data_IF_740369958543
#
_entry.id   IF_740369958543
#
_cell.length_a   1.000
_cell.length_b   1.000
_cell.length_c   1.000
_cell.angle_alpha   90.00
_cell.angle_beta   90.00
_cell.angle_gamma   90.00
#
_symmetry.space_group_name_H-M   'P 1'
#
loop_
_entity.id
_entity.type
_entity.pdbx_description
1 polymer ?
#
# COMPACT_ATOMS: atom_id res chain seq x y z
N UNK A 1 16.73 -5.07 2.29
CA UNK A 1 16.87 -3.94 1.78
C UNK A 1 16.61 -3.07 1.23
N UNK A 2 16.08 -1.40 2.21
CA UNK A 2 15.47 0.07 1.51
C UNK A 2 15.77 1.14 0.53
N UNK A 3 17.07 1.09 0.93
CA UNK A 3 17.85 2.46 0.24
C UNK A 3 19.28 1.76 0.33
N UNK A 4 20.19 2.20 -0.99
CA UNK A 4 21.60 1.69 -1.15
C UNK A 4 22.38 2.81 -2.01
N UNK A 5 23.76 3.02 -1.34
CA UNK A 5 24.54 3.94 -1.23
C UNK A 5 25.48 3.78 -2.29
N UNK A 6 25.84 4.77 -3.15
CA UNK A 6 27.17 4.59 -4.10
C UNK A 6 28.26 5.94 -3.25
N UNK A 7 29.78 5.39 -3.58
CA UNK A 7 30.28 6.21 -3.54
C UNK A 7 30.91 7.03 -4.84
N UNK A 8 31.03 7.94 -4.99
CA UNK A 8 30.95 8.91 -6.33
C UNK A 8 32.34 9.15 -6.12
N UNK A 9 33.61 9.06 -7.06
CA UNK A 9 35.05 9.19 -7.11
C UNK A 9 35.00 10.69 -7.11
N UNK A 10 36.24 10.94 -6.17
CA UNK A 10 36.51 12.53 -5.84
C UNK A 10 36.00 13.38 -4.79
N UNK A 11 35.17 12.23 -4.33
CA UNK A 11 33.85 13.66 -3.41
C UNK A 11 34.10 12.83 -1.51
N UNK A 12 35.14 11.93 -1.34
CA UNK A 12 35.46 11.50 0.30
C UNK A 12 36.29 11.61 0.41
N UNK A 13 36.18 13.12 1.15
CA UNK A 13 37.64 12.99 1.74
C UNK A 13 38.12 11.94 3.24
N UNK A 14 37.78 10.75 2.66
CA UNK A 14 38.40 9.51 4.07
C UNK A 14 39.55 8.76 3.05
N UNK A 15 40.50 8.33 3.71
CA UNK A 15 42.09 8.06 3.92
C UNK A 15 41.97 6.53 3.27
N UNK A 16 40.13 5.86 3.23
CA UNK A 16 40.10 5.04 2.38
C UNK A 16 39.28 5.18 0.95
N UNK A 17 40.55 5.34 0.11
CA UNK A 17 39.70 5.08 -1.53
C UNK A 17 38.94 3.88 -1.57
N UNK A 18 37.68 4.13 -1.28
CA UNK A 18 36.98 2.95 -1.66
C UNK A 18 36.98 2.42 -3.24
N UNK A 19 36.90 1.83 -4.51
CA UNK A 19 37.16 1.91 -5.77
C UNK A 19 35.67 2.09 -5.86
N UNK A 20 35.17 2.39 -6.97
CA UNK A 20 34.12 2.61 -7.21
C UNK A 20 33.14 2.07 -7.13
N UNK A 21 32.22 2.28 -6.40
CA UNK A 21 31.92 0.64 -5.15
C UNK A 21 30.97 0.19 -5.43
N UNK A 22 30.76 -1.17 -5.67
CA UNK A 22 29.79 -1.65 -5.34
C UNK A 22 28.47 -1.50 -4.39
N UNK A 23 27.21 -1.56 -4.79
CA UNK A 23 25.87 -0.39 -4.19
C UNK A 23 26.64 -0.81 -2.91
N UNK A 24 26.09 -0.20 -1.22
CA UNK A 24 26.28 -1.10 0.03
C UNK A 24 24.73 -0.23 0.37
N UNK A 25 24.63 -1.39 1.45
CA UNK A 25 22.98 -0.73 2.51
C UNK A 25 23.11 0.69 3.11
N UNK A 26 22.33 0.92 2.86
CA UNK A 26 22.36 2.37 3.76
C UNK A 26 20.79 2.31 4.80
N UNK A 27 19.65 1.81 4.12
CA UNK A 27 18.93 1.50 5.10
C UNK A 27 18.27 0.08 5.24
N UNK A 28 18.03 -0.51 5.82
CA UNK A 28 17.88 -1.89 6.45
C UNK A 28 15.91 -1.33 7.02
N UNK A 29 15.09 -2.47 6.91
CA UNK A 29 14.19 -2.64 7.27
C UNK A 29 13.79 -4.08 7.73
N UNK A 30 13.28 -4.41 8.50
CA UNK A 30 12.53 -5.98 9.35
C UNK A 30 11.85 -6.01 9.98
N UNK A 31 10.36 -6.69 9.05
CA UNK A 31 9.16 -6.93 9.77
C UNK A 31 8.37 -7.90 10.91
N UNK A 32 9.00 -7.66 11.84
CA UNK A 32 9.05 -8.93 12.91
C UNK A 32 7.79 -8.92 13.23
N UNK A 33 6.51 -8.34 13.02
CA UNK A 33 5.10 -8.22 12.85
C UNK A 33 4.27 -9.83 12.32
N UNK A 34 4.92 -9.81 11.22
CA UNK A 34 4.99 -11.26 10.45
C UNK A 34 6.20 -12.91 10.93
N UNK A 35 6.96 -12.35 11.73
CA UNK A 35 7.86 -13.36 12.34
C UNK A 35 6.93 -14.47 13.48
N UNK A 36 7.63 -15.92 13.28
CA UNK A 36 6.71 -16.30 14.35
C UNK A 36 7.04 -15.84 15.98
N UNK A 37 8.10 -15.54 16.01
CA UNK A 37 8.17 -14.38 17.21
C UNK A 37 7.40 -13.63 17.83
N UNK A 38 6.62 -12.69 16.72
CA UNK A 38 5.89 -12.13 17.19
C UNK A 38 6.67 -10.45 17.46
N UNK A 39 7.79 -10.36 17.25
CA UNK A 39 8.77 -9.48 17.59
C UNK A 39 8.35 -7.74 16.93
N UNK A 40 8.91 -7.08 17.19
CA UNK A 40 8.37 -5.50 16.98
C UNK A 40 9.12 -5.32 15.54
N UNK A 41 8.85 -4.30 14.73
CA UNK A 41 9.29 -3.99 13.28
C UNK A 41 10.82 -3.30 13.98
N UNK A 42 11.64 -3.21 13.30
CA UNK A 42 13.00 -3.47 13.27
C UNK A 42 13.71 -1.77 11.91
N UNK A 43 13.87 -0.93 11.74
CA UNK A 43 14.48 0.48 10.81
C UNK A 43 16.24 0.20 11.48
N UNK A 44 16.95 -0.01 10.55
CA UNK A 44 18.08 0.42 10.65
C UNK A 44 18.58 1.04 9.63
N UNK A 45 19.54 2.76 10.24
CA UNK A 45 20.27 3.50 9.05
C UNK A 45 21.53 3.96 9.47
N UNK A 46 22.03 3.93 8.08
CA UNK A 46 23.42 3.92 8.03
C UNK A 46 23.81 5.37 8.19
N UNK A 47 22.97 6.02 7.80
CA UNK A 47 22.80 7.60 7.31
C UNK A 47 23.16 8.46 8.03
N UNK A 48 23.59 8.52 9.28
CA UNK A 48 23.68 9.39 10.39
C UNK A 48 23.88 10.88 10.55
N UNK A 49 24.28 11.49 9.41
CA UNK A 49 23.84 12.91 8.93
C UNK A 49 22.92 13.11 9.09
N UNK A 50 21.47 12.69 8.70
CA UNK A 50 20.13 13.26 8.70
C UNK A 50 19.67 13.07 9.66
N UNK A 51 20.10 12.69 11.10
CA UNK A 51 19.58 12.36 11.97
C UNK A 51 20.22 13.75 12.75
N UNK A 52 21.11 14.39 12.51
CA UNK A 52 21.39 15.34 13.56
C UNK A 52 20.75 16.96 13.33
N UNK A 53 20.27 17.62 14.40
CA UNK A 53 19.18 18.64 14.14
C UNK A 53 19.93 19.99 13.55
N UNK A 54 21.33 20.55 13.62
CA UNK A 54 22.17 21.32 12.96
C UNK A 54 21.77 20.96 11.85
N UNK A 55 21.88 19.78 10.89
CA UNK A 55 21.46 19.68 9.40
C UNK A 55 19.73 19.31 9.01
N UNK A 56 19.04 19.01 10.03
CA UNK A 56 17.71 19.40 9.82
C UNK A 56 17.54 20.93 9.87
N UNK A 57 17.88 22.08 10.78
CA UNK A 57 17.34 23.20 10.80
C UNK A 57 17.59 23.81 9.69
N UNK A 58 19.13 23.32 9.00
CA UNK A 58 19.74 24.17 7.57
C UNK A 58 18.89 23.70 6.56
N UNK A 59 17.91 22.78 6.76
CA UNK A 59 17.35 22.39 5.34
C UNK A 59 16.02 23.16 5.69
N UNK A 60 15.40 23.16 6.95
CA UNK A 60 14.05 23.43 6.98
C UNK A 60 14.01 25.16 7.34
N UNK A 61 15.11 26.23 6.70
CA UNK A 61 15.51 27.42 6.95
C UNK A 61 16.11 28.00 5.85
N UNK A 62 16.30 26.79 4.98
CA UNK A 62 16.21 27.44 3.60
C UNK A 62 15.85 27.82 2.70
N UNK A 63 16.01 29.49 2.16
CA UNK A 63 15.14 29.82 0.89
C UNK A 63 15.33 28.71 -0.43
N UNK A 64 16.57 27.99 -0.49
CA UNK A 64 16.16 27.09 -1.76
C UNK A 64 15.29 26.57 -2.05
N UNK A 65 14.25 26.40 -3.43
CA UNK A 65 13.52 25.68 -3.58
C UNK A 65 13.70 24.05 -3.25
N UNK A 66 15.17 24.07 -4.10
CA UNK A 66 15.37 22.45 -4.08
C UNK A 66 15.53 22.17 -2.82
N UNK A 67 16.21 22.79 -2.06
CA UNK A 67 16.00 22.34 -0.60
C UNK A 67 15.28 21.93 0.15
N UNK A 68 14.26 22.87 -0.14
CA UNK A 68 12.62 23.13 0.31
C UNK A 68 12.51 21.95 -0.01
N UNK A 69 12.09 21.22 -1.32
CA UNK A 69 11.56 20.27 -1.92
C UNK A 69 12.16 18.40 -1.22
N UNK A 70 14.03 18.74 -0.99
CA UNK A 70 14.44 17.33 -0.20
C UNK A 70 13.84 17.86 1.20
N UNK A 71 13.83 19.10 1.93
CA UNK A 71 13.39 19.26 3.34
C UNK A 71 11.78 18.41 3.36
N UNK A 72 10.86 18.53 2.41
CA UNK A 72 9.67 17.59 2.47
C UNK A 72 9.91 16.17 2.30
N UNK A 73 10.81 15.73 1.64
CA UNK A 73 11.19 14.32 1.68
C UNK A 73 11.62 13.99 2.53
N UNK A 74 12.74 14.25 3.62
CA UNK A 74 13.00 14.16 4.89
C UNK A 74 11.98 14.13 5.94
N UNK A 75 11.23 14.83 5.93
CA UNK A 75 10.27 15.09 6.68
C UNK A 75 9.16 14.11 6.24
N UNK A 76 8.53 13.47 4.81
CA UNK A 76 8.20 12.47 4.84
C UNK A 76 8.62 11.37 5.32
N UNK A 77 9.90 10.60 5.30
CA UNK A 77 11.00 9.97 5.44
C UNK A 77 10.67 9.69 7.23
N UNK A 78 10.52 10.79 7.72
CA UNK A 78 10.70 10.27 9.49
C UNK A 78 8.94 9.87 9.61
N UNK A 79 8.04 10.26 9.06
CA UNK A 79 7.10 10.53 8.95
C UNK A 79 6.52 8.80 8.95
N UNK A 80 7.17 8.10 7.61
CA UNK A 80 6.50 7.37 7.52
C UNK A 80 7.43 6.06 8.22
N UNK A 81 8.25 6.26 8.84
CA UNK A 81 9.13 5.45 9.41
C UNK A 81 8.78 5.05 10.85
N UNK A 82 8.17 6.56 11.65
CA UNK A 82 7.29 6.38 12.79
C UNK A 82 6.52 5.28 12.36
N UNK A 83 5.22 5.41 11.39
CA UNK A 83 4.28 4.99 11.27
C UNK A 83 4.36 3.68 10.84
N UNK A 84 5.41 3.44 10.66
CA UNK A 84 6.08 2.12 10.20
C UNK A 84 6.64 1.27 11.46
N UNK A 85 7.32 1.82 12.26
CA UNK A 85 7.63 1.58 13.27
C UNK A 85 6.34 1.25 14.36
N UNK A 86 5.46 1.61 14.32
CA UNK A 86 4.01 1.71 15.28
C UNK A 86 3.81 0.46 15.64
N UNK A 87 3.26 -0.18 16.91
CA UNK A 87 2.95 -1.05 17.27
C UNK A 87 1.72 -1.86 16.59
N UNK A 88 1.74 -3.00 16.54
CA UNK A 88 0.63 -3.79 15.95
C UNK A 88 -0.93 -3.31 16.30
N UNK A 89 -1.27 -3.09 17.36
CA UNK A 89 -2.29 -2.72 17.68
C UNK A 89 -2.73 -1.06 17.32
N UNK A 90 -1.27 -0.19 16.82
CA UNK A 90 -1.56 1.28 16.33
C UNK A 90 -1.84 1.07 15.00
N UNK A 91 -0.78 0.13 14.61
CA UNK A 91 -1.36 -0.11 13.04
C UNK A 91 -2.71 -0.32 12.80
N UNK A 92 -3.37 -1.34 13.15
CA UNK A 92 -4.83 -1.49 13.23
C UNK A 92 -5.81 -0.52 13.17
N UNK A 93 -5.54 0.54 14.12
CA UNK A 93 -6.17 1.53 14.28
C UNK A 93 -6.02 3.29 12.93
N UNK A 94 -4.87 2.99 13.13
CA UNK A 94 -4.08 3.60 11.68
C UNK A 94 -4.70 3.39 10.39
N UNK A 95 -4.73 2.43 10.04
CA UNK A 95 -5.09 1.26 8.91
C UNK A 95 -7.06 1.73 9.06
N UNK A 96 -7.30 1.58 9.91
CA UNK A 96 -9.15 1.51 10.17
C UNK A 96 -9.12 3.81 9.83
N UNK A 97 -9.04 4.74 10.60
CA UNK A 97 -8.80 5.85 10.27
C UNK A 97 -8.24 5.94 8.98
N UNK A 98 -7.59 5.65 8.29
CA UNK A 98 -7.40 6.05 7.06
C UNK A 98 -8.34 5.55 6.10
N UNK A 99 -8.09 4.30 6.14
CA UNK A 99 -9.52 3.71 5.55
C UNK A 99 -11.33 4.49 5.67
N UNK A 100 -11.80 5.25 6.82
CA UNK A 100 -12.59 5.94 6.87
C UNK A 100 -12.28 7.36 6.34
N UNK A 101 -11.07 8.34 6.26
CA UNK A 101 -10.75 9.05 6.02
C UNK A 101 -10.83 8.84 4.30
N UNK A 102 -10.36 8.29 3.80
CA UNK A 102 -10.27 8.08 2.05
C UNK A 102 -12.10 8.00 1.66
N UNK A 103 -12.70 7.35 2.37
CA UNK A 103 -14.34 7.25 1.72
C UNK A 103 -15.11 8.56 1.36
N UNK A 104 -13.99 9.53 2.17
CA UNK A 104 -14.64 11.10 2.08
C UNK A 104 -13.93 11.79 1.35
N UNK A 105 -12.88 11.68 0.89
CA UNK A 105 -12.11 12.19 0.02
C UNK A 105 -12.42 12.14 -1.43
N UNK A 106 -12.62 13.29 -2.55
CA UNK A 106 -12.52 13.48 -3.74
C UNK A 106 -11.27 13.00 -4.43
N UNK A 107 -11.49 12.08 -5.41
CA UNK A 107 -12.37 11.37 -5.99
C UNK A 107 -13.60 10.50 -5.84
N UNK A 108 -13.24 9.71 -4.51
CA UNK A 108 -13.28 8.44 -4.13
C UNK A 108 -15.00 8.45 -3.69
N UNK A 109 -15.52 9.52 -3.36
CA UNK A 109 -17.09 9.59 -2.69
C UNK A 109 -17.68 9.82 -4.33
N UNK A 110 -17.45 9.75 -5.71
CA UNK A 110 -18.28 10.45 -6.81
C UNK A 110 -17.92 9.00 -7.25
N UNK A 111 -16.66 7.84 -7.00
CA UNK A 111 -16.88 6.87 -7.46
C UNK A 111 -17.46 5.74 -6.73
N UNK A 112 -18.26 5.92 -5.74
CA UNK A 112 -18.81 4.95 -4.64
C UNK A 112 -20.08 5.27 -5.26
N UNK A 113 -20.50 6.80 -5.24
CA UNK A 113 -21.88 6.38 -5.26
C UNK A 113 -22.33 6.00 -6.66
N UNK A 114 -21.51 6.02 -7.89
CA UNK A 114 -21.67 5.04 -9.23
C UNK A 114 -20.92 3.72 -8.76
N UNK A 115 -20.34 3.18 -8.16
CA UNK A 115 -19.97 1.80 -8.10
C UNK A 115 -21.34 1.11 -7.03
N UNK A 116 -21.59 2.01 -5.69
CA UNK A 116 -23.24 1.55 -5.45
C UNK A 116 -24.05 1.39 -6.70
N UNK A 117 -25.10 2.03 -6.96
CA UNK A 117 -25.75 2.01 -8.21
C UNK A 117 -25.53 0.94 -9.25
N UNK A 118 -24.33 0.65 -9.68
CA UNK A 118 -23.97 -0.15 -10.64
C UNK A 118 -23.32 -1.44 -10.44
N UNK A 119 -22.52 -1.51 -9.39
CA UNK A 119 -21.56 -2.55 -8.79
C UNK A 119 -21.05 -3.73 -10.40
N UNK A 120 -20.75 -3.18 -10.73
CA UNK A 120 -20.28 -4.00 -12.14
C UNK A 120 -18.46 -3.70 -12.15
N UNK A 121 -17.87 -4.51 -12.17
CA UNK A 121 -16.25 -4.89 -12.18
C UNK A 121 -15.37 -3.67 -12.42
N UNK A 122 -15.44 -3.16 -13.33
CA UNK A 122 -14.96 -1.68 -13.84
C UNK A 122 -14.90 -0.73 -12.85
N UNK A 123 -16.20 -0.36 -12.02
CA UNK A 123 -16.63 0.57 -11.09
C UNK A 123 -16.06 -0.10 -9.85
N UNK A 124 -15.88 -1.26 -9.14
CA UNK A 124 -15.39 -1.58 -8.25
C UNK A 124 -13.81 -1.38 -8.68
N UNK A 125 -13.23 -1.66 -9.29
CA UNK A 125 -11.83 -1.79 -9.81
C UNK A 125 -11.05 -0.23 -9.62
N UNK A 126 -12.25 0.77 -10.16
CA UNK A 126 -11.16 2.00 -10.91
C UNK A 126 -11.60 2.61 -9.08
N UNK A 127 -12.52 2.21 -8.29
CA UNK A 127 -12.92 2.26 -6.81
C UNK A 127 -11.66 2.02 -5.39
N UNK A 128 -11.37 0.81 -6.32
CA UNK A 128 -10.11 0.37 -5.34
C UNK A 128 -9.01 1.21 -5.35
N UNK A 129 -8.87 1.76 -6.99
CA UNK A 129 -7.80 1.99 -7.72
C UNK A 129 -7.47 3.89 -6.45
N UNK A 130 -8.60 4.40 -6.57
CA UNK A 130 -8.76 5.43 -6.12
C UNK A 130 -8.70 5.40 -4.78
N UNK A 131 -9.14 4.86 -4.08
CA UNK A 131 -8.93 4.30 -2.81
C UNK A 131 -7.78 4.19 -2.06
N UNK A 132 -6.76 3.50 -2.66
CA UNK A 132 -5.52 2.97 -3.21
C UNK A 132 -4.91 4.23 -2.76
N UNK A 133 -5.22 5.82 -3.98
CA UNK A 133 -4.30 6.66 -4.24
C UNK A 133 -4.91 7.39 -3.16
N UNK A 134 -5.67 7.48 -2.32
CA UNK A 134 -6.29 8.37 -1.16
C UNK A 134 -5.67 7.94 0.02
N UNK A 135 -5.55 6.90 0.08
CA UNK A 135 -4.16 6.44 0.99
C UNK A 135 -2.97 6.68 1.25
N UNK A 136 -2.42 6.46 -0.28
CA UNK A 136 -1.21 6.71 -0.29
C UNK A 136 -0.49 7.69 -0.17
N UNK A 137 -1.64 9.38 0.26
CA UNK A 137 -1.62 10.36 0.34
C UNK A 137 -1.22 10.60 2.23
N UNK A 138 -1.37 9.61 3.05
CA UNK A 138 -1.57 9.48 4.36
C UNK A 138 -0.31 8.67 4.58
N UNK A 139 0.11 7.90 3.76
CA UNK A 139 1.10 6.73 4.62
C UNK A 139 1.93 6.48 3.22
N UNK A 140 3.13 5.92 3.28
CA UNK A 140 4.18 5.58 2.66
C UNK A 140 3.15 4.33 1.70
N UNK A 141 4.38 3.98 0.19
CA UNK A 141 3.25 3.03 -0.68
C UNK A 141 3.27 1.78 0.54
N UNK A 142 4.44 1.28 0.69
CA UNK A 142 4.39 0.09 1.46
C UNK A 142 3.59 -0.22 2.59
N UNK A 143 3.64 0.68 3.42
CA UNK A 143 2.32 0.87 4.52
C UNK A 143 0.87 0.80 4.14
N UNK A 144 0.60 1.68 2.70
CA UNK A 144 -0.52 1.72 1.66
C UNK A 144 -1.22 0.47 1.21
N UNK A 145 0.43 -1.00 0.70
CA UNK A 145 -0.07 -1.36 0.51
C UNK A 145 -0.54 -2.75 1.70
N UNK A 146 0.10 -2.74 2.48
CA UNK A 146 -0.31 -3.56 3.92
C UNK A 146 -1.62 -3.36 4.03
N UNK A 147 -1.92 -2.13 4.31
CA UNK A 147 -3.42 -1.72 5.06
C UNK A 147 -4.67 -2.02 3.85
N UNK A 148 -3.85 -1.85 2.53
CA UNK A 148 -5.29 -2.98 1.61
C UNK A 148 -5.45 -4.42 1.50
N UNK A 149 -3.82 -4.95 1.91
CA UNK A 149 -4.22 -6.30 1.61
C UNK A 149 -4.29 -6.83 3.22
N UNK A 150 -4.21 -6.54 4.26
CA UNK A 150 -3.99 -7.24 6.17
C UNK A 150 -5.63 -7.71 6.25
N UNK A 151 -6.91 -6.49 5.48
CA UNK A 151 -7.94 -7.27 5.68
C UNK A 151 -8.55 -7.93 4.74
N UNK A 152 -7.87 -8.30 3.81
CA UNK A 152 -8.07 -9.18 2.75
C UNK A 152 -7.86 -10.49 3.02
N UNK A 153 -6.50 -10.15 3.73
CA UNK A 153 -5.87 -12.35 3.86
C UNK A 153 -6.25 -13.45 4.61
N UNK A 154 -7.39 -12.54 5.62
CA UNK A 154 -7.82 -13.74 6.21
C UNK A 154 -9.13 -14.53 4.93
N UNK A 155 -9.85 -13.62 4.06
CA UNK A 155 -10.57 -14.28 3.00
C UNK A 155 -9.86 -14.71 1.87
N UNK A 156 -8.89 -14.44 1.78
CA UNK A 156 -8.78 -14.85 0.54
C UNK A 156 -6.84 -15.40 1.05
N UNK A 157 -6.67 -16.53 2.06
CA UNK A 157 -5.62 -16.92 1.90
C UNK A 157 -4.63 -17.49 0.88
N UNK A 158 -5.07 -18.67 0.02
CA UNK A 158 -4.59 -19.25 -0.91
C UNK A 158 -4.12 -18.17 -2.11
N UNK A 159 -5.37 -16.96 -2.50
CA UNK A 159 -4.81 -15.59 -3.41
C UNK A 159 -3.36 -14.90 -3.16
N UNK A 160 -3.31 -15.02 -1.80
CA UNK A 160 -1.87 -14.38 -1.16
C UNK A 160 -1.15 -15.61 -1.14
N UNK A 161 -1.23 -16.68 -0.73
CA UNK A 161 -0.35 -17.64 -0.55
C UNK A 161 0.67 -18.28 -2.03
N UNK A 162 -0.49 -18.21 -3.02
CA UNK A 162 0.11 -18.46 -4.55
C UNK A 162 1.32 -17.48 -4.82
N UNK A 163 1.29 -16.19 -4.34
CA UNK A 163 1.52 -15.03 -4.78
C UNK A 163 3.24 -14.63 -4.14
N UNK A 164 3.62 -15.78 -3.85
CA UNK A 164 5.33 -15.68 -3.51
C UNK A 164 5.49 -15.92 -4.93
N UNK A 165 5.51 -14.96 -5.64
CA UNK A 165 5.67 -14.47 -6.58
C UNK A 165 7.16 -14.51 -7.20
N UNK A 166 8.29 -14.06 -6.26
CA UNK A 166 9.57 -13.99 -6.72
C UNK A 166 10.28 -15.78 -6.89
N UNK A 167 9.67 -16.88 -6.55
CA UNK A 167 10.02 -17.74 -6.70
C UNK A 167 9.36 -18.67 -7.59
N UNK A 168 7.98 -18.92 -8.83
CA UNK A 168 7.25 -18.36 -9.52
C UNK A 168 7.59 -18.44 -10.61
N UNK A 169 7.78 -16.52 -10.70
CA UNK A 169 8.41 -15.88 -11.92
C UNK A 169 9.75 -16.43 -12.45
N UNK A 170 10.31 -17.00 -12.23
CA UNK A 170 11.52 -17.64 -12.92
C UNK A 170 11.26 -18.73 -13.61
N UNK A 171 9.89 -19.43 -13.30
CA UNK A 171 9.93 -20.98 -14.29
C UNK A 171 8.83 -20.40 -15.52
N UNK A 172 7.81 -19.15 -15.39
CA UNK A 172 6.41 -18.81 -16.02
C UNK A 172 7.52 -17.77 -17.43
N UNK A 173 7.38 -17.81 -18.30
CA UNK A 173 7.51 -16.76 -19.46
C UNK A 173 7.19 -15.77 -18.94
N UNK A 174 7.72 -14.46 -19.41
CA UNK A 174 7.56 -13.04 -19.30
C UNK A 174 6.24 -12.59 -19.39
N UNK A 175 5.65 -12.98 -20.25
CA UNK A 175 4.43 -12.55 -20.93
C UNK A 175 2.92 -13.23 -19.80
N UNK A 176 3.26 -14.36 -19.62
CA UNK A 176 2.69 -15.33 -18.96
C UNK A 176 2.61 -14.51 -17.30
N UNK A 177 3.69 -14.12 -16.65
CA UNK A 177 3.84 -13.51 -15.55
C UNK A 177 3.33 -12.29 -15.64
N UNK A 178 3.24 -10.94 -16.63
CA UNK A 178 3.05 -9.80 -16.92
C UNK A 178 1.19 -10.35 -17.13
N UNK A 179 0.77 -11.08 -17.49
CA UNK A 179 -0.63 -11.60 -17.56
C UNK A 179 -1.33 -12.07 -16.16
N UNK A 180 -1.03 -12.69 -15.95
CA UNK A 180 -1.29 -13.01 -14.56
C UNK A 180 -1.05 -12.21 -12.92
N UNK A 181 0.16 -11.26 -13.28
CA UNK A 181 0.00 -10.06 -12.47
C UNK A 181 -0.97 -8.79 -12.98
N UNK A 182 -1.91 -8.55 -14.25
CA UNK A 182 -2.34 -7.44 -14.45
C UNK A 182 -3.64 -8.38 -13.98
N UNK A 183 -3.90 -9.56 -13.84
CA UNK A 183 -4.96 -9.87 -13.57
C UNK A 183 -5.50 -10.06 -11.87
N UNK A 184 -4.44 -10.12 -11.14
CA UNK A 184 -3.88 -10.19 -10.33
C UNK A 184 -4.21 -8.65 -9.72
N UNK A 185 -3.60 -8.38 -10.07
CA UNK A 185 -3.81 -6.34 -9.55
C UNK A 185 -5.34 -5.95 -9.78
N UNK A 186 -6.16 -6.24 -11.09
CA UNK A 186 -7.30 -6.11 -11.18
C UNK A 186 -8.12 -6.80 -10.13
N UNK A 187 -7.99 -8.09 -10.04
CA UNK A 187 -9.23 -8.71 -8.90
C UNK A 187 -8.57 -8.00 -7.17
N UNK A 188 -7.41 -7.55 -6.90
CA UNK A 188 -7.11 -7.26 -5.89
C UNK A 188 -8.01 -5.49 -5.74
N UNK A 189 -7.92 -4.70 -6.48
CA UNK A 189 -8.54 -3.64 -6.34
C UNK A 189 -9.90 -3.48 -6.45
N UNK A 190 -10.47 -4.41 -7.28
CA UNK A 190 -12.09 -4.70 -7.22
C UNK A 190 -12.62 -5.69 -6.18
N UNK A 191 -11.91 -5.96 -5.27
CA UNK A 191 -12.40 -6.45 -3.96
C UNK A 191 -12.01 -5.72 -2.88
N UNK A 192 -10.70 -4.82 -3.07
CA UNK A 192 -11.05 -3.52 -2.16
C UNK A 192 -11.72 -2.32 -2.87
N UNK A 193 -12.17 -2.29 -3.52
CA UNK A 193 -13.56 -1.23 -3.88
C UNK A 193 -14.64 -1.84 -3.53
N UNK A 194 -15.14 -3.30 -3.44
CA UNK A 194 -16.10 -3.79 -3.26
C UNK A 194 -16.19 -3.42 -1.44
N UNK A 195 -14.89 -3.84 -0.71
CA UNK A 195 -14.57 -3.26 0.73
C UNK A 195 -14.92 -1.87 1.04
N UNK A 196 -14.52 -1.06 0.45
CA UNK A 196 -14.74 0.03 0.15
C UNK A 196 -15.97 0.68 0.00
N UNK A 197 -17.01 0.18 -0.87
CA UNK A 197 -18.30 0.10 -1.07
C UNK A 197 -18.81 -0.27 0.37
N UNK A 198 -19.03 -1.40 0.83
CA UNK A 198 -19.41 -1.65 1.70
C UNK A 198 -19.14 -0.99 3.31
N UNK A 199 -17.91 -0.56 3.31
CA UNK A 199 -17.55 0.72 4.78
C UNK A 199 -18.53 1.81 4.16
N UNK A 200 -18.69 2.26 3.46
CA UNK A 200 -19.76 3.46 2.58
C UNK A 200 -20.98 3.40 2.96
N UNK A 201 -21.64 2.38 3.05
CA UNK A 201 -22.91 1.63 2.81
C UNK A 201 -23.51 1.73 4.39
N UNK A 202 -22.43 1.15 5.02
CA UNK A 202 -22.40 0.89 6.68
C UNK A 202 -22.13 2.89 7.15
N UNK A 203 -21.52 3.39 6.97
CA UNK A 203 -21.50 5.03 7.40
C UNK A 203 -22.16 5.88 7.23
N UNK A 204 -23.03 5.47 6.06
CA UNK A 204 -23.87 6.31 5.72
C UNK A 204 -25.31 5.87 6.70
N UNK A 205 -25.69 4.63 6.72
CA UNK A 205 -26.90 4.73 7.94
C UNK A 205 -26.27 5.13 9.48
N UNK A 206 -25.52 5.41 9.92
CA UNK A 206 -25.01 5.64 11.12
C UNK A 206 -25.40 7.21 11.36
N UNK A 207 -25.85 7.41 12.51
CA UNK A 207 -26.34 8.88 13.19
C UNK A 207 -25.06 9.09 13.68
N UNK A 208 -25.03 10.66 14.04
CA UNK A 208 -23.67 11.05 14.21
C UNK A 208 -22.51 10.28 15.59
N UNK A 209 -23.73 9.72 16.56
CA UNK A 209 -23.34 9.65 17.98
C UNK A 209 -22.92 7.95 18.06
N UNK A 210 -23.01 7.66 16.87
CA UNK A 210 -22.54 5.24 16.84
C UNK A 210 -21.12 5.30 16.05
N UNK A 211 -20.53 6.55 16.13
CA UNK A 211 -19.03 6.10 15.24
C UNK A 211 -18.37 5.34 15.39
N UNK A 212 -18.41 5.16 17.10
CA UNK A 212 -17.28 4.12 17.79
C UNK A 212 -17.70 2.54 17.49
N UNK A 213 -18.93 2.60 17.30
CA UNK A 213 -19.84 1.22 16.90
C UNK A 213 -18.94 0.62 15.86
N UNK A 214 -18.98 1.36 14.71
CA UNK A 214 -17.78 0.78 13.16
C UNK A 214 -16.85 0.25 13.36
N UNK A 215 -15.91 1.17 14.50
CA UNK A 215 -14.40 0.80 14.35
C UNK A 215 -14.55 -0.67 14.89
N UNK A 216 -15.01 -1.10 15.21
CA UNK A 216 -15.71 -2.20 16.12
C UNK A 216 -15.50 -3.73 15.28
N UNK A 217 -16.30 -3.33 13.99
CA UNK A 217 -16.99 -4.16 12.73
C UNK A 217 -16.66 -3.67 11.76
N UNK A 218 -15.39 -3.11 11.56
CA UNK A 218 -15.18 -2.62 10.15
C UNK A 218 -14.40 -3.59 9.56
N UNK A 219 -13.73 -4.29 10.16
CA UNK A 219 -12.65 -5.21 9.52
C UNK A 219 -14.09 -6.60 8.62
N UNK A 220 -14.94 -6.81 9.58
CA UNK A 220 -15.70 -7.60 9.13
C UNK A 220 -16.50 -7.43 7.81
N UNK A 221 -17.04 -6.26 7.90
CA UNK A 221 -18.08 -5.00 6.96
C UNK A 221 -16.83 -5.32 5.68
N UNK A 222 -15.89 -5.02 5.99
CA UNK A 222 -14.86 -5.01 4.70
C UNK A 222 -14.49 -5.96 4.09
N UNK A 223 -14.43 -6.86 4.99
CA UNK A 223 -14.07 -8.60 4.45
C UNK A 223 -15.49 -9.26 3.25
N UNK A 224 -16.90 -8.63 3.98
CA UNK A 224 -18.00 -8.97 3.41
C UNK A 224 -17.72 -8.32 1.71
N UNK A 225 -17.49 -6.91 1.97
CA UNK A 225 -17.43 -6.10 0.58
C UNK A 225 -16.72 -6.88 -0.38
N UNK A 226 -15.27 -7.00 0.16
CA UNK A 226 -14.28 -7.49 -0.72
C UNK A 226 -14.19 -8.93 -1.25
N UNK A 227 -15.13 -9.99 -0.25
CA UNK A 227 -15.94 -11.08 -1.02
C UNK A 227 -16.35 -10.96 -1.77
N UNK A 228 -17.35 -9.85 -2.21
CA UNK A 228 -18.24 -9.65 -3.32
C UNK A 228 -17.77 -8.77 -3.91
N UNK A 229 -16.69 -8.08 -3.93
CA UNK A 229 -16.00 -7.47 -5.48
C UNK A 229 -15.03 -8.57 -6.26
N UNK A 230 -14.46 -9.39 -5.08
CA UNK A 230 -13.96 -10.76 -5.84
C UNK A 230 -14.88 -11.81 -6.93
N UNK A 231 -16.22 -12.54 -6.11
CA UNK A 231 -16.80 -12.18 -7.18
C UNK A 231 -17.47 -11.66 -8.07
N UNK A 232 -17.49 -10.72 -8.01
CA UNK A 232 -17.95 -9.98 -9.48
C UNK A 232 -16.64 -9.63 -10.24
N UNK A 233 -15.46 -9.74 -10.07
CA UNK A 233 -14.17 -9.40 -10.86
C UNK A 233 -14.28 -10.80 -11.45
N UNK A 234 -14.06 -12.37 -10.98
CA UNK A 234 -14.23 -13.24 -11.51
C UNK A 234 -15.05 -14.06 -12.13
N UNK A 235 -16.28 -13.18 -11.93
CA UNK A 235 -17.26 -13.47 -13.35
C UNK A 235 -16.78 -12.75 -14.30
N UNK A 236 -16.30 -11.84 -14.12
CA UNK A 236 -15.86 -10.44 -15.62
C UNK A 236 -14.90 -11.04 -16.21
N UNK A 237 -13.83 -11.32 -15.56
CA UNK A 237 -12.94 -12.29 -16.48
C UNK A 237 -13.22 -13.36 -16.84
N UNK A 238 -13.88 -14.41 -16.41
CA UNK A 238 -14.50 -15.37 -16.65
C UNK A 238 -15.13 -15.28 -18.04
N UNK A 239 -15.77 -14.82 -18.02
CA UNK A 239 -16.87 -14.05 -19.46
C UNK A 239 -15.53 -13.25 -20.23
N UNK A 240 -15.07 -12.75 -19.92
CA UNK A 240 -13.97 -12.35 -21.24
C UNK A 240 -13.34 -12.99 -21.41
N UNK A 241 -12.78 -14.26 -21.14
CA UNK A 241 -12.18 -15.66 -21.22
C UNK A 241 -12.80 -16.19 -22.26
N UNK A 242 -14.37 -16.31 -22.04
CA UNK A 242 -15.03 -17.27 -23.26
C UNK A 242 -15.39 -16.02 -24.22
N UNK A 243 -14.96 -14.85 -24.00
CA UNK A 243 -15.68 -14.18 -25.09
C UNK A 243 -14.38 -14.09 -26.52
N UNK A 244 -12.83 -14.15 -25.95
CA UNK A 244 -11.83 -14.00 -26.37
C UNK A 244 -11.70 -15.32 -27.25
N UNK A 245 -11.93 -16.99 -26.69
CA UNK A 245 -12.61 -18.09 -26.91
C UNK A 245 -13.45 -17.80 -28.20
N UNK A 246 -13.81 -17.40 -28.75
CA UNK A 246 -15.29 -17.50 -29.45
C UNK A 246 -14.75 -16.90 -30.45
N UNK A 247 -14.00 -15.58 -30.37
CA UNK A 247 -13.33 -14.78 -31.50
C UNK A 247 -12.13 -15.12 -32.01
N UNK A 248 -11.67 -16.31 -31.65
CA UNK A 248 -10.12 -17.14 -31.64
C UNK A 248 -10.65 -18.10 -32.81
N UNK A 249 -12.03 -18.68 -32.81
CA UNK A 249 -12.66 -19.88 -33.20
C UNK A 249 -13.25 -19.18 -35.06
#
# INVERSE_FOLDING_TARGET
MIAQGRTVAGRTKSVYTLPNSDPFGLLGAYNGHHSAANVGRVLVDATWHHWFNVNLNAFATSANPTVQTHWYDIQAFFRNCAIWLAPKGKQAAMRRAGQLISIHIYPVVEFIESAIRRFRFEDLYHLGIYATDALGRLASRCQTTTWIFEPLRPIFPRFFEEFHFEERMMEMSMMEAAMSRQAYDAMSMAAYGGAICALYKEVKKIKKADACEIEKDMDEIMQKGAKEGMKIAQKALGDACKQMEKMMK
#
